data_IF_955440159569
#
_entry.id   IF_955440159569
#
_cell.length_a   1.000
_cell.length_b   1.000
_cell.length_c   1.000
_cell.angle_alpha   90.00
_cell.angle_beta   90.00
_cell.angle_gamma   90.00
#
_symmetry.space_group_name_H-M   'P 1'
#
loop_
_entity.id
_entity.type
_entity.pdbx_description
1 polymer ?
#
# COMPACT_ATOMS: atom_id res chain seq x y z
N UNK A 1 59.99 31.08 -50.66
CA UNK A 1 58.86 30.05 -49.81
C UNK A 1 58.40 29.99 -50.48
N UNK A 2 57.91 28.48 -51.19
CA UNK A 2 57.58 28.07 -52.38
C UNK A 2 56.20 27.46 -51.77
N UNK A 3 54.83 27.80 -52.53
CA UNK A 3 53.81 27.41 -52.82
C UNK A 3 52.81 26.05 -51.77
N UNK A 4 51.71 26.63 -51.60
CA UNK A 4 50.11 27.00 -52.96
C UNK A 4 49.14 25.89 -52.80
N UNK A 5 48.23 26.65 -53.26
CA UNK A 5 46.72 25.66 -53.91
C UNK A 5 46.33 24.78 -53.08
N UNK A 6 44.99 25.08 -52.65
CA UNK A 6 43.90 24.60 -53.78
C UNK A 6 42.75 24.11 -52.95
N UNK A 7 41.27 24.10 -53.24
CA UNK A 7 40.11 24.32 -54.05
C UNK A 7 39.17 24.25 -53.45
N UNK A 8 38.05 24.89 -54.10
CA UNK A 8 36.63 25.01 -54.54
C UNK A 8 35.54 24.61 -53.18
N UNK A 9 34.76 25.12 -53.75
CA UNK A 9 33.27 25.67 -52.81
C UNK A 9 32.28 24.18 -54.33
N UNK A 10 31.55 23.57 -53.69
CA UNK A 10 29.81 23.28 -53.42
C UNK A 10 29.17 23.09 -55.35
N UNK A 11 28.74 22.11 -55.15
CA UNK A 11 27.25 22.38 -56.00
C UNK A 11 26.78 20.93 -55.65
N UNK A 12 25.16 21.10 -55.67
CA UNK A 12 23.90 19.88 -55.68
C UNK A 12 23.98 18.62 -56.53
N UNK A 13 23.17 17.30 -56.09
CA UNK A 13 21.80 17.02 -56.69
C UNK A 13 22.00 15.57 -57.08
N UNK A 14 21.47 14.96 -56.31
CA UNK A 14 20.69 13.30 -57.03
C UNK A 14 21.59 12.45 -58.06
N UNK A 15 21.40 11.16 -57.30
CA UNK A 15 20.64 9.89 -58.27
C UNK A 15 20.63 9.01 -57.60
N UNK A 16 18.78 7.96 -57.64
CA UNK A 16 18.71 7.05 -56.94
C UNK A 16 19.15 5.78 -57.53
N UNK A 17 19.63 5.06 -56.69
CA UNK A 17 19.14 3.24 -57.56
C UNK A 17 19.47 1.92 -55.88
N UNK A 18 17.97 1.66 -55.69
CA UNK A 18 18.41 -0.02 -55.80
C UNK A 18 19.04 -0.77 -54.82
N UNK A 19 18.57 -1.07 -53.63
CA UNK A 19 18.24 -2.53 -53.30
C UNK A 19 19.38 -3.25 -53.01
N UNK A 20 19.74 -3.54 -51.90
CA UNK A 20 20.07 -4.72 -51.00
C UNK A 20 19.59 -4.93 -49.63
N UNK A 21 18.52 -5.03 -49.14
CA UNK A 21 18.86 -5.92 -48.30
C UNK A 21 19.19 -6.67 -47.10
N UNK A 22 17.94 -6.68 -45.91
CA UNK A 22 17.92 -7.44 -44.96
C UNK A 22 19.22 -6.60 -43.51
N UNK A 23 18.48 -5.61 -43.16
CA UNK A 23 18.51 -5.51 -41.77
C UNK A 23 17.71 -5.13 -40.72
N UNK A 24 16.65 -6.56 -40.32
CA UNK A 24 15.73 -6.68 -39.25
C UNK A 24 16.96 -6.66 -38.23
N UNK A 25 17.30 -5.53 -37.57
CA UNK A 25 17.21 -5.37 -36.41
C UNK A 25 16.18 -5.95 -35.38
N UNK A 26 16.32 -6.79 -34.88
CA UNK A 26 15.31 -7.65 -33.65
C UNK A 26 15.89 -6.67 -32.72
N UNK A 27 15.30 -5.66 -32.46
CA UNK A 27 15.11 -4.75 -31.07
C UNK A 27 14.82 -6.18 -30.11
N UNK A 28 16.06 -6.59 -29.66
CA UNK A 28 16.15 -7.48 -28.43
C UNK A 28 15.42 -6.27 -27.62
N UNK A 29 13.88 -6.56 -26.71
CA UNK A 29 13.54 -6.04 -26.41
C UNK A 29 14.78 -5.84 -24.86
N UNK A 30 15.13 -4.78 -24.54
CA UNK A 30 16.02 -4.75 -23.69
C UNK A 30 15.21 -4.80 -22.11
N UNK A 31 15.54 -6.37 -21.32
CA UNK A 31 14.40 -7.09 -20.70
C UNK A 31 14.24 -6.04 -19.73
N UNK A 32 13.28 -5.40 -19.01
CA UNK A 32 12.71 -4.49 -18.19
C UNK A 32 13.75 -4.95 -17.14
N UNK A 33 14.68 -4.47 -16.63
CA UNK A 33 16.18 -4.70 -15.42
C UNK A 33 15.67 -3.72 -14.43
N UNK A 34 15.17 -4.65 -13.08
CA UNK A 34 15.30 -3.59 -11.54
C UNK A 34 16.51 -2.81 -11.55
N UNK A 35 16.03 -1.60 -11.14
CA UNK A 35 17.93 -0.96 -10.46
C UNK A 35 18.28 -1.82 -9.45
N UNK A 36 19.43 -2.03 -9.70
CA UNK A 36 20.09 -2.84 -8.33
C UNK A 36 20.29 -1.86 -7.14
N UNK A 37 20.08 -2.69 -5.78
CA UNK A 37 20.43 -2.13 -4.64
C UNK A 37 21.65 -1.95 -3.78
N UNK A 38 21.58 -1.18 -3.23
CA UNK A 38 23.46 -0.52 -2.64
C UNK A 38 23.92 -1.77 -1.47
N UNK A 39 22.70 -2.76 -0.89
CA UNK A 39 23.08 -3.80 -0.33
C UNK A 39 23.67 -4.72 -0.66
N UNK A 40 23.88 -4.94 -2.50
CA UNK A 40 23.75 -6.45 -2.83
C UNK A 40 22.87 -7.16 -2.98
N UNK A 41 22.15 -7.07 -2.41
CA UNK A 41 20.85 -8.11 -2.09
C UNK A 41 19.87 -7.96 -3.52
N UNK A 42 19.14 -9.19 -3.84
CA UNK A 42 18.20 -8.69 -4.86
C UNK A 42 16.83 -7.82 -4.77
N UNK A 43 17.07 -6.69 -5.60
CA UNK A 43 16.20 -5.75 -5.99
C UNK A 43 14.78 -5.93 -5.91
N UNK A 44 14.29 -7.42 -5.84
CA UNK A 44 12.82 -7.76 -5.91
C UNK A 44 13.31 -9.75 -5.80
N UNK A 45 11.93 -9.85 -4.60
CA UNK A 45 12.70 -11.48 -4.61
C UNK A 45 10.82 -12.10 -4.37
N UNK A 46 10.73 -13.01 -4.86
CA UNK A 46 9.36 -13.87 -4.74
C UNK A 46 9.72 -15.08 -3.19
N UNK A 47 9.16 -14.43 -2.84
CA UNK A 47 8.65 -15.27 -0.77
C UNK A 47 7.90 -16.27 -1.12
N UNK A 48 8.14 -17.38 -1.42
CA UNK A 48 8.04 -18.88 -1.19
C UNK A 48 7.69 -19.34 0.06
N UNK A 49 6.10 -20.35 0.55
CA UNK A 49 6.66 -20.72 1.38
C UNK A 49 6.89 -21.88 1.80
N UNK A 50 8.33 -21.61 1.97
CA UNK A 50 9.18 -23.07 2.64
C UNK A 50 8.66 -23.87 3.76
N UNK A 51 8.87 -25.00 3.09
CA UNK A 51 8.76 -26.42 4.10
C UNK A 51 9.80 -26.55 4.93
N UNK A 52 9.64 -27.31 6.09
CA UNK A 52 11.36 -27.97 6.65
C UNK A 52 11.72 -29.50 6.49
N UNK A 53 10.48 -30.08 5.61
CA UNK A 53 10.33 -31.17 5.26
C UNK A 53 10.21 -30.93 3.19
N UNK A 54 10.67 -29.85 2.79
CA UNK A 54 10.79 -29.54 1.25
C UNK A 54 9.48 -30.01 0.37
N UNK A 55 8.48 -30.36 1.06
CA UNK A 55 6.46 -30.57 0.46
C UNK A 55 5.81 -29.60 0.62
N UNK A 56 5.75 -29.34 -0.78
CA UNK A 56 4.39 -28.26 -0.95
C UNK A 56 3.53 -28.41 -0.38
N UNK A 57 2.74 -27.60 0.47
CA UNK A 57 1.39 -27.78 0.89
C UNK A 57 0.26 -27.51 0.00
N UNK A 58 -0.66 -28.20 -0.12
CA UNK A 58 -1.73 -28.26 -1.47
C UNK A 58 -2.65 -26.68 -0.54
N UNK A 59 -3.16 -25.93 -1.39
CA UNK A 59 -4.05 -24.66 -0.70
C UNK A 59 -3.06 -23.62 -0.04
N UNK A 60 -1.79 -23.35 -0.08
CA UNK A 60 -1.37 -22.07 0.38
C UNK A 60 -1.61 -20.95 -0.21
N UNK A 61 -1.28 -20.02 0.35
CA UNK A 61 -1.33 -18.63 -0.86
C UNK A 61 -0.67 -18.36 -1.48
N UNK A 62 -0.61 -17.51 -2.76
CA UNK A 62 0.20 -17.22 -3.77
C UNK A 62 1.38 -16.84 -3.38
N UNK A 63 2.57 -17.13 -3.72
CA UNK A 63 3.77 -16.70 -3.40
C UNK A 63 3.55 -14.84 -2.97
N UNK A 64 4.55 -14.57 -2.16
CA UNK A 64 4.44 -12.81 -2.26
C UNK A 64 5.65 -12.14 -2.76
N UNK A 65 5.39 -11.19 -3.25
CA UNK A 65 6.70 -10.59 -3.82
C UNK A 65 6.70 -9.17 -3.24
N UNK A 66 8.39 -9.64 -2.87
CA UNK A 66 8.87 -8.39 -1.97
C UNK A 66 9.92 -7.41 -2.96
N UNK A 67 9.36 -5.83 -2.70
CA UNK A 67 10.23 -4.91 -3.57
C UNK A 67 11.69 -4.62 -2.33
N UNK A 68 12.72 -5.27 -2.42
CA UNK A 68 13.55 -4.75 -1.26
C UNK A 68 13.64 -3.41 -2.23
N UNK A 69 14.62 -3.10 -3.03
CA UNK A 69 14.82 -2.01 -3.71
C UNK A 69 14.08 -0.82 -2.91
N UNK A 70 12.71 -0.82 -2.88
CA UNK A 70 11.81 0.13 -2.17
C UNK A 70 12.26 0.18 -0.63
N UNK A 71 12.31 -1.25 -0.30
CA UNK A 71 12.26 -0.93 1.38
C UNK A 71 13.44 -0.67 1.96
N UNK A 72 14.74 -1.26 1.41
CA UNK A 72 16.13 -0.55 1.88
C UNK A 72 16.20 1.09 1.62
N UNK A 73 15.71 1.44 0.65
CA UNK A 73 15.53 2.93 0.11
C UNK A 73 14.47 3.77 1.63
N UNK A 74 13.78 3.31 2.26
CA UNK A 74 12.81 3.59 3.02
C UNK A 74 12.94 3.02 4.71
N UNK A 75 13.96 2.12 5.01
CA UNK A 75 14.53 1.84 6.03
C UNK A 75 16.05 1.81 5.92
N UNK A 76 17.05 2.52 6.85
CA UNK A 76 18.37 2.46 7.03
C UNK A 76 19.06 1.16 7.67
N UNK A 77 18.30 1.26 8.49
CA UNK A 77 18.61 -0.31 9.62
C UNK A 77 18.29 -1.18 9.14
N UNK A 78 19.17 -2.25 8.16
CA UNK A 78 18.56 -3.46 8.02
C UNK A 78 18.37 -4.48 9.12
N UNK A 79 18.78 -3.78 9.78
CA UNK A 79 18.63 -5.07 11.17
C UNK A 79 17.49 -5.12 12.03
N UNK A 80 16.70 -3.86 11.18
CA UNK A 80 15.09 -3.68 11.20
C UNK A 80 14.31 -5.05 11.21
N UNK A 81 14.70 -5.17 9.78
CA UNK A 81 13.84 -6.91 8.83
C UNK A 81 14.84 -8.22 9.37
N UNK A 82 16.21 -7.71 9.22
CA UNK A 82 17.15 -8.85 9.55
C UNK A 82 17.49 -9.00 11.15
N UNK A 83 16.59 -8.88 11.81
CA UNK A 83 16.57 -8.88 13.40
C UNK A 83 17.38 -9.86 14.12
N UNK A 84 18.14 -10.88 13.61
CA UNK A 84 19.46 -11.53 14.14
C UNK A 84 20.61 -10.75 14.07
N UNK A 85 20.54 -9.99 12.96
CA UNK A 85 22.27 -9.61 12.69
C UNK A 85 22.43 -9.75 11.19
N UNK A 86 22.52 -11.10 10.70
CA UNK A 86 22.44 -12.05 9.59
C UNK A 86 21.98 -11.76 8.28
N UNK A 87 22.01 -11.32 7.60
CA UNK A 87 21.51 -11.16 5.66
C UNK A 87 21.19 -12.10 5.38
N UNK A 88 20.58 -12.78 6.10
CA UNK A 88 19.71 -14.20 5.32
C UNK A 88 18.09 -14.32 5.37
N UNK A 89 17.76 -15.48 4.64
CA UNK A 89 16.40 -15.41 4.02
C UNK A 89 15.65 -15.98 5.86
N UNK A 90 14.36 -14.94 5.33
CA UNK A 90 13.45 -14.88 6.61
C UNK A 90 13.12 -16.60 6.87
N UNK A 91 13.03 -17.26 5.87
CA UNK A 91 12.80 -18.60 5.88
C UNK A 91 13.25 -19.83 6.36
N UNK A 92 14.90 -19.29 6.13
CA UNK A 92 15.48 -20.26 7.12
C UNK A 92 15.07 -20.79 8.44
N UNK A 93 15.20 -19.91 9.14
CA UNK A 93 14.33 -20.21 10.36
C UNK A 93 12.74 -20.12 10.39
N UNK A 94 11.98 -19.39 9.61
CA UNK A 94 10.41 -19.06 9.41
C UNK A 94 10.21 -19.83 8.21
N UNK A 95 9.80 -21.23 8.64
CA UNK A 95 9.12 -22.28 8.06
C UNK A 95 7.77 -22.42 8.19
N UNK A 96 6.81 -22.67 7.26
CA UNK A 96 5.27 -22.75 6.86
C UNK A 96 4.96 -23.23 8.44
N UNK A 97 5.32 -24.65 8.85
CA UNK A 97 5.33 -25.13 10.29
C UNK A 97 6.42 -24.65 11.53
N UNK A 98 7.34 -23.55 11.16
CA UNK A 98 7.93 -23.31 12.22
C UNK A 98 9.31 -24.06 12.20
N UNK A 99 10.21 -23.37 12.98
CA UNK A 99 11.58 -24.71 12.95
C UNK A 99 12.38 -24.21 14.38
N UNK A 100 13.11 -25.39 14.85
CA UNK A 100 13.51 -25.10 16.13
C UNK A 100 14.52 -23.53 16.27
N UNK A 101 15.44 -23.32 15.16
CA UNK A 101 16.30 -22.02 14.79
C UNK A 101 15.21 -20.72 15.14
N UNK A 102 14.31 -20.70 14.79
CA UNK A 102 13.24 -19.81 14.33
C UNK A 102 12.21 -19.79 16.03
N UNK A 103 12.49 -20.84 16.62
CA UNK A 103 11.69 -20.86 18.14
C UNK A 103 10.52 -21.50 18.32
N UNK A 104 10.11 -21.87 16.80
CA UNK A 104 8.89 -22.59 16.44
C UNK A 104 8.01 -21.23 15.96
N UNK A 105 8.35 -20.03 15.59
CA UNK A 105 7.58 -18.95 15.09
C UNK A 105 7.67 -19.44 13.50
N UNK A 106 6.52 -19.73 13.32
CA UNK A 106 6.02 -20.26 11.46
C UNK A 106 6.36 -18.91 10.90
N UNK A 107 5.96 -19.29 9.62
CA UNK A 107 6.31 -18.30 8.22
C UNK A 107 5.16 -16.61 8.76
N UNK A 108 3.94 -17.57 8.70
CA UNK A 108 2.78 -16.97 8.86
C UNK A 108 3.07 -15.40 10.19
N UNK A 109 3.42 -16.21 11.38
CA UNK A 109 3.55 -14.98 12.61
C UNK A 109 5.00 -14.32 11.89
N UNK A 110 5.99 -14.46 11.48
CA UNK A 110 7.04 -14.15 10.92
C UNK A 110 6.02 -12.39 10.04
N UNK A 111 5.90 -13.10 8.89
CA UNK A 111 5.10 -11.88 7.88
C UNK A 111 3.99 -11.16 8.46
N UNK A 112 3.17 -11.57 9.35
CA UNK A 112 1.97 -10.88 9.91
C UNK A 112 1.62 -10.36 11.10
N UNK A 113 2.42 -10.66 12.17
CA UNK A 113 2.15 -10.43 13.97
C UNK A 113 2.03 -8.94 14.01
N UNK A 114 0.97 -8.41 14.32
CA UNK A 114 0.81 -7.18 14.71
C UNK A 114 1.26 -7.00 16.34
N UNK A 115 1.33 -8.10 17.16
CA UNK A 115 1.49 -7.42 18.18
C UNK A 115 2.78 -8.23 19.02
N UNK A 116 3.62 -7.98 18.48
CA UNK A 116 4.98 -8.26 18.86
C UNK A 116 5.39 -7.61 20.16
N UNK A 117 5.84 -8.07 20.81
CA UNK A 117 6.20 -7.59 22.43
C UNK A 117 7.57 -7.31 22.16
N UNK A 118 7.56 -6.03 22.99
CA UNK A 118 9.06 -5.42 22.77
C UNK A 118 10.25 -6.55 23.58
N UNK A 119 11.42 -7.28 22.94
CA UNK A 119 12.22 -7.75 23.34
C UNK A 119 13.03 -6.27 25.24
N UNK A 120 13.03 -7.22 25.94
CA UNK A 120 14.08 -6.98 26.82
C UNK A 120 15.41 -6.43 26.45
N UNK A 121 16.16 -7.37 25.62
CA UNK A 121 17.74 -7.35 25.15
C UNK A 121 17.11 -7.92 23.67
N UNK A 122 17.88 -6.75 22.65
CA UNK A 122 18.44 -6.84 21.49
C UNK A 122 17.02 -6.47 20.09
N UNK A 123 17.20 -6.29 19.02
CA UNK A 123 16.19 -5.82 18.21
C UNK A 123 15.08 -6.40 18.82
N UNK A 124 13.56 -5.59 18.95
CA UNK A 124 12.13 -6.49 18.78
C UNK A 124 11.89 -6.57 17.10
N UNK A 125 11.77 -7.85 16.72
CA UNK A 125 11.33 -7.90 15.27
C UNK A 125 10.32 -7.04 14.98
N UNK A 126 9.97 -6.63 13.68
CA UNK A 126 8.93 -6.60 12.83
C UNK A 126 8.86 -7.74 11.90
N UNK A 127 7.43 -7.81 11.68
CA UNK A 127 6.49 -8.14 10.81
C UNK A 127 6.17 -7.41 9.52
N UNK A 128 6.33 -7.70 8.26
CA UNK A 128 5.47 -6.85 7.39
C UNK A 128 4.57 -6.07 7.03
N UNK A 129 3.44 -7.01 8.34
CA UNK A 129 2.01 -6.37 8.69
C UNK A 129 2.51 -5.04 9.89
N UNK A 130 3.05 -5.25 11.01
CA UNK A 130 3.46 -4.71 11.94
C UNK A 130 4.51 -3.36 11.68
N UNK A 131 4.84 -3.49 10.65
CA UNK A 131 6.07 -2.61 10.14
C UNK A 131 4.86 -1.50 9.54
N UNK A 132 4.15 -1.04 8.55
CA UNK A 132 2.84 -0.91 7.72
C UNK A 132 2.17 -0.16 8.61
N UNK A 133 1.81 -0.99 9.92
CA UNK A 133 0.57 -0.75 10.90
C UNK A 133 1.31 0.59 11.92
N UNK A 134 2.92 0.84 12.02
CA UNK A 134 3.46 1.24 12.55
C UNK A 134 3.61 2.79 12.33
N UNK A 135 4.12 2.15 10.22
CA UNK A 135 3.94 3.67 9.47
C UNK A 135 2.81 4.50 9.50
N UNK A 136 1.52 3.71 9.18
CA UNK A 136 0.38 4.40 8.90
C UNK A 136 -0.09 5.76 10.18
N UNK A 137 0.01 4.78 11.67
CA UNK A 137 0.38 5.39 13.03
C UNK A 137 0.94 6.46 12.98
N UNK A 138 2.30 7.18 12.38
CA UNK A 138 3.25 7.70 13.08
C UNK A 138 3.53 8.61 11.87
N UNK A 139 2.17 8.84 10.76
CA UNK A 139 2.11 9.98 9.54
C UNK A 139 0.83 10.71 10.27
N UNK A 140 0.60 11.94 10.36
CA UNK A 140 -0.23 12.87 10.61
C UNK A 140 -1.61 12.46 9.20
N UNK A 141 -0.96 12.75 7.89
CA UNK A 141 -1.19 12.67 6.66
C UNK A 141 -1.92 10.99 6.79
N UNK A 142 -1.81 9.79 7.72
CA UNK A 142 -2.69 8.69 7.63
C UNK A 142 -3.36 8.67 8.87
N UNK A 143 -2.67 8.76 10.37
CA UNK A 143 -3.79 8.63 11.23
C UNK A 143 -5.09 9.20 11.50
N UNK A 144 -4.97 10.20 10.74
CA UNK A 144 -6.59 10.52 10.78
C UNK A 144 -7.76 9.66 10.24
N UNK A 145 -7.64 8.97 8.94
CA UNK A 145 -8.49 7.54 8.74
C UNK A 145 -7.76 6.46 9.27
N UNK A 146 -6.84 5.81 9.24
CA UNK A 146 -6.50 5.15 10.35
C UNK A 146 -6.95 4.86 11.42
N UNK A 147 -7.16 5.96 12.17
CA UNK A 147 -7.88 5.85 13.62
C UNK A 147 -9.21 5.91 13.55
N UNK A 148 -10.14 6.05 12.56
CA UNK A 148 -11.23 5.32 12.34
C UNK A 148 -11.51 4.27 11.77
N UNK A 149 -10.68 3.63 10.95
CA UNK A 149 -11.11 2.42 10.42
C UNK A 149 -10.82 1.14 11.36
N UNK A 150 -11.44 0.27 10.39
CA UNK A 150 -10.98 -1.36 11.17
C UNK A 150 -10.84 -1.38 9.61
N UNK A 151 -9.69 -2.36 9.20
CA UNK A 151 -8.92 -2.47 7.81
C UNK A 151 -10.09 -4.03 7.58
N UNK A 152 -10.81 -4.14 7.09
CA UNK A 152 -11.42 -5.45 6.17
C UNK A 152 -9.97 -6.95 6.16
N UNK A 153 -9.53 -6.13 5.79
CA UNK A 153 -8.15 -7.90 5.73
C UNK A 153 -9.09 -8.77 4.73
N UNK A 154 -9.48 -8.54 3.43
CA UNK A 154 -10.45 -9.57 2.16
C UNK A 154 -8.74 -9.84 2.08
N UNK A 155 -9.47 -10.48 0.59
CA UNK A 155 -8.89 -11.04 -0.35
C UNK A 155 -8.09 -9.97 -1.02
N UNK A 156 -8.66 -8.71 -1.29
CA UNK A 156 -7.73 -7.71 -1.84
C UNK A 156 -6.38 -6.83 -1.28
N UNK A 157 -7.17 -7.06 0.08
CA UNK A 157 -5.84 -6.50 0.85
C UNK A 157 -4.89 -7.45 1.13
N UNK A 158 -5.13 -9.01 0.92
CA UNK A 158 -4.43 -10.23 1.15
C UNK A 158 -3.22 -10.19 -0.28
N UNK A 159 -4.04 -9.74 -1.52
CA UNK A 159 -3.48 -9.74 -3.06
C UNK A 159 -2.52 -8.65 -3.37
N UNK A 160 -2.30 -7.63 -1.89
CA UNK A 160 -0.96 -6.79 -2.41
C UNK A 160 -0.08 -7.12 -1.94
N UNK A 161 0.45 -8.32 -1.40
CA UNK A 161 1.49 -9.03 -1.11
C UNK A 161 1.30 -10.50 -2.12
N UNK A 162 0.41 -11.09 -1.57
CA UNK A 162 0.05 -12.09 -2.60
C UNK A 162 -0.41 -12.18 -3.76
N UNK A 163 0.60 -11.88 -4.87
CA UNK A 163 0.02 -11.72 -6.29
C UNK A 163 1.37 -12.53 -7.32
N UNK A 164 2.47 -13.47 -7.28
CA UNK A 164 3.14 -13.81 -7.41
C UNK A 164 2.25 -14.91 -8.22
N UNK A 165 2.12 -14.88 -9.65
CA UNK A 165 1.76 -15.89 -10.34
C UNK A 165 2.96 -16.83 -10.88
N UNK A 166 3.30 -17.98 -9.82
CA UNK A 166 4.27 -18.56 -10.72
C UNK A 166 3.90 -20.10 -11.11
N UNK A 167 4.29 -20.93 -11.90
CA UNK A 167 4.13 -22.22 -12.75
C UNK A 167 4.22 -23.26 -11.40
N UNK A 168 3.15 -24.02 -11.54
CA UNK A 168 3.52 -25.57 -10.50
C UNK A 168 4.51 -26.03 -10.09
N UNK A 169 5.82 -25.90 -11.07
CA UNK A 169 6.80 -26.15 -11.13
C UNK A 169 8.08 -25.41 -10.22
N UNK A 170 7.69 -23.86 -10.92
CA UNK A 170 8.51 -22.88 -9.84
C UNK A 170 7.90 -22.81 -8.19
N UNK A 171 6.72 -23.31 -8.04
CA UNK A 171 6.06 -23.21 -6.84
C UNK A 171 6.44 -24.41 -6.13
N UNK A 172 6.77 -25.48 -6.62
CA UNK A 172 7.31 -26.77 -5.96
C UNK A 172 8.97 -26.86 -5.84
N UNK A 173 9.70 -25.81 -7.10
CA UNK A 173 10.98 -25.20 -6.87
C UNK A 173 11.07 -24.34 -5.67
N UNK A 174 10.47 -23.23 -5.30
CA UNK A 174 10.35 -22.18 -4.39
C UNK A 174 9.86 -22.85 -3.17
N UNK A 175 9.33 -23.73 -2.91
CA UNK A 175 8.65 -24.65 -1.67
C UNK A 175 9.64 -25.43 -1.11
N UNK A 176 10.47 -25.88 -1.84
CA UNK A 176 11.75 -26.97 -1.76
C UNK A 176 12.85 -26.36 -1.10
N UNK A 177 12.95 -25.29 -1.31
CA UNK A 177 14.13 -24.07 -0.93
C UNK A 177 15.34 -24.58 -2.45
N UNK A 178 14.96 -24.86 -2.87
CA UNK A 178 15.64 -25.49 -4.76
C UNK A 178 15.79 -24.89 -5.60
N UNK A 179 15.04 -23.20 -4.95
CA UNK A 179 15.25 -22.41 -6.41
C UNK A 179 16.45 -21.47 -6.55
N UNK A 180 17.43 -21.28 -7.30
CA UNK A 180 18.54 -20.15 -7.12
C UNK A 180 18.15 -19.03 -6.93
N UNK A 181 19.17 -17.96 -6.41
CA UNK A 181 18.19 -16.54 -6.52
C UNK A 181 18.58 -16.14 -7.50
N UNK A 182 18.97 -16.02 -8.33
CA UNK A 182 19.19 -15.84 -10.08
C UNK A 182 17.29 -15.66 -10.53
N UNK A 183 17.50 -17.38 -10.60
CA UNK A 183 16.09 -17.65 -10.93
C UNK A 183 14.89 -16.67 -9.72
N UNK A 184 15.13 -16.61 -8.84
CA UNK A 184 13.89 -15.86 -8.35
C UNK A 184 13.68 -14.60 -8.65
N UNK A 185 14.99 -13.88 -8.46
CA UNK A 185 15.22 -12.16 -8.51
C UNK A 185 14.60 -12.23 -11.21
N UNK A 186 14.62 -13.02 -11.72
CA UNK A 186 14.11 -13.20 -12.80
C UNK A 186 12.43 -13.30 -12.86
N UNK A 187 12.19 -13.85 -12.06
CA UNK A 187 10.52 -14.17 -11.77
C UNK A 187 10.25 -12.50 -10.97
N UNK A 188 10.97 -12.50 -9.82
CA UNK A 188 10.54 -11.02 -9.05
C UNK A 188 10.36 -10.32 -10.00
N UNK A 189 11.56 -9.96 -11.21
CA UNK A 189 11.85 -8.64 -11.70
C UNK A 189 10.50 -8.58 -12.77
N UNK A 190 10.01 -10.08 -13.05
CA UNK A 190 8.91 -9.51 -14.16
C UNK A 190 7.50 -9.55 -13.65
N UNK A 191 7.01 -10.30 -12.48
CA UNK A 191 6.30 -9.43 -11.93
C UNK A 191 6.09 -8.29 -11.03
N UNK A 192 7.16 -7.52 -10.74
CA UNK A 192 7.25 -6.41 -10.59
C UNK A 192 6.79 -5.32 -11.97
N UNK A 193 7.64 -5.87 -12.59
CA UNK A 193 7.43 -4.78 -13.74
C UNK A 193 6.10 -5.34 -14.74
N UNK A 194 5.45 -6.25 -14.34
CA UNK A 194 3.92 -6.34 -15.66
C UNK A 194 3.27 -5.55 -14.37
N UNK A 195 3.16 -5.32 -12.94
CA UNK A 195 2.20 -4.92 -12.15
C UNK A 195 1.89 -3.70 -12.33
N UNK A 196 0.67 -3.12 -13.22
CA UNK A 196 -0.10 -2.35 -13.28
C UNK A 196 -0.15 -1.09 -12.14
N UNK A 197 -0.67 -0.10 -12.29
CA UNK A 197 -0.24 0.86 -11.39
C UNK A 197 -1.81 1.09 -10.95
N UNK A 198 -2.46 1.14 -9.62
CA UNK A 198 -3.44 1.21 -9.86
C UNK A 198 -3.88 2.66 -9.87
N UNK A 199 -5.70 2.47 -10.41
CA UNK A 199 -6.15 4.05 -10.48
C UNK A 199 -6.22 4.95 -9.16
N UNK A 200 -6.11 5.77 -9.71
CA UNK A 200 -5.78 7.11 -9.19
C UNK A 200 -7.23 7.26 -8.29
N UNK A 201 -7.36 7.83 -7.08
CA UNK A 201 -8.48 8.64 -6.65
C UNK A 201 -9.55 9.86 -7.25
N UNK A 202 -10.11 9.31 -7.90
CA UNK A 202 -10.88 10.66 -8.53
C UNK A 202 -12.13 11.27 -7.30
N UNK A 203 -12.15 12.93 -8.07
CA UNK A 203 -12.70 13.75 -7.00
C UNK A 203 -14.26 13.67 -7.09
N UNK A 204 -14.49 12.74 -7.66
CA UNK A 204 -16.19 12.43 -8.32
C UNK A 204 -16.77 12.77 -6.58
N UNK A 205 -16.98 13.50 -6.14
CA UNK A 205 -17.88 13.88 -4.78
C UNK A 205 -18.73 15.09 -4.56
N UNK A 206 -19.66 15.33 -3.96
CA UNK A 206 -20.71 16.64 -3.59
C UNK A 206 -19.17 17.70 -3.39
N UNK A 207 -19.18 18.84 -3.54
CA UNK A 207 -18.72 19.84 -2.59
C UNK A 207 -18.75 20.13 -1.72
N UNK A 208 -19.89 20.41 -1.17
CA UNK A 208 -20.48 20.36 0.40
C UNK A 208 -21.96 19.40 0.45
N UNK A 209 -21.90 18.87 1.37
CA UNK A 209 -22.97 18.04 2.18
C UNK A 209 -23.86 18.71 3.26
N UNK A 210 -24.90 19.29 2.87
CA UNK A 210 -25.71 19.28 4.48
C UNK A 210 -26.25 18.35 5.55
N UNK A 211 -25.26 18.71 6.74
CA UNK A 211 -25.99 17.49 7.39
C UNK A 211 -27.13 17.96 8.72
N UNK A 212 -28.41 17.68 8.52
CA UNK A 212 -29.37 18.18 9.58
C UNK A 212 -30.59 17.09 9.87
N UNK A 213 -30.09 15.92 9.87
CA UNK A 213 -30.67 14.69 10.12
C UNK A 213 -31.19 14.53 11.76
N UNK A 214 -29.97 15.93 12.47
CA UNK A 214 -30.32 15.93 13.88
C UNK A 214 -29.96 17.10 14.49
N UNK A 215 -30.84 18.08 13.19
CA UNK A 215 -30.65 19.74 13.82
C UNK A 215 -32.01 19.76 14.63
N UNK A 216 -31.72 20.59 16.07
CA UNK A 216 -32.59 20.85 17.18
C UNK A 216 -31.77 22.25 17.83
N UNK A 217 -30.60 21.19 18.64
CA UNK A 217 -30.17 22.53 19.66
C UNK A 217 -29.13 23.49 18.78
N UNK A 218 -28.70 22.93 17.58
CA UNK A 218 -28.15 23.52 16.53
C UNK A 218 -28.20 23.24 15.06
N UNK A 219 -28.19 24.71 14.43
CA UNK A 219 -28.29 24.63 13.07
C UNK A 219 -27.23 22.87 12.46
N UNK A 220 -28.21 23.28 10.93
CA UNK A 220 -27.82 22.03 10.25
C UNK A 220 -26.02 22.03 10.04
N UNK A 221 -24.80 21.17 9.66
CA UNK A 221 -23.44 21.13 9.57
C UNK A 221 -23.42 21.55 8.77
N UNK A 222 -22.82 22.25 7.43
CA UNK A 222 -22.30 22.53 6.28
C UNK A 222 -20.99 21.96 6.20
N UNK A 223 -21.38 20.59 6.04
CA UNK A 223 -20.15 20.14 5.87
C UNK A 223 -19.25 20.07 4.29
N UNK A 224 -17.96 20.22 4.25
CA UNK A 224 -16.81 20.69 3.07
C UNK A 224 -16.34 19.89 2.58
N UNK A 225 -17.45 18.34 2.30
CA UNK A 225 -16.70 17.94 1.74
C UNK A 225 -15.79 17.42 0.77
N UNK A 226 -15.87 17.52 -0.86
CA UNK A 226 -14.75 17.88 -1.34
C UNK A 226 -13.40 18.35 -1.21
N UNK A 227 -13.56 19.37 -0.25
CA UNK A 227 -11.98 19.93 -0.02
C UNK A 227 -11.82 18.93 1.54
N UNK A 228 -12.21 18.21 2.18
CA UNK A 228 -11.74 17.33 3.46
C UNK A 228 -11.11 15.88 2.37
N UNK A 229 -11.99 15.63 1.07
CA UNK A 229 -10.79 14.60 0.44
C UNK A 229 -10.33 14.74 -0.64
N UNK A 230 -10.37 15.75 -1.08
CA UNK A 230 -9.16 16.68 -1.76
C UNK A 230 -7.55 16.82 -1.05
N UNK A 231 -7.95 17.43 0.17
CA UNK A 231 -6.97 17.34 1.52
C UNK A 231 -6.01 16.14 1.68
N UNK A 232 -7.11 15.06 2.12
CA UNK A 232 -6.43 14.14 2.11
C UNK A 232 -5.83 12.88 1.16
N UNK A 233 -6.26 13.04 -0.01
CA UNK A 233 -5.56 12.25 -1.55
C UNK A 233 -4.30 13.14 -1.82
N UNK A 234 -4.13 14.48 -1.49
CA UNK A 234 -3.15 15.26 -1.62
C UNK A 234 -2.07 14.88 -0.42
N UNK A 235 -2.54 14.58 0.37
CA UNK A 235 -1.05 14.36 1.75
C UNK A 235 -0.72 12.79 1.10
N UNK A 236 -1.15 12.21 0.32
CA UNK A 236 -1.18 10.66 0.16
C UNK A 236 -0.33 10.40 -1.19
N UNK A 237 0.03 11.65 -2.08
CA UNK A 237 -0.05 11.29 -3.67
C UNK A 237 0.96 10.86 -3.81
N UNK A 238 2.28 10.25 -3.15
CA UNK A 238 3.22 10.39 -3.73
C UNK A 238 3.89 9.18 -2.82
N UNK A 239 2.82 8.77 -2.03
CA UNK A 239 3.19 7.23 -1.27
C UNK A 239 3.19 6.03 -1.43
N UNK A 240 3.89 5.91 -1.70
CA UNK A 240 4.27 4.19 -2.39
C UNK A 240 3.27 2.76 -1.42
N UNK A 241 3.21 2.81 -0.28
CA UNK A 241 2.83 2.12 0.41
C UNK A 241 0.93 2.50 0.54
N UNK A 242 0.97 3.86 1.10
CA UNK A 242 -0.85 4.78 0.09
C UNK A 242 -1.29 3.83 -0.59
N UNK A 243 -0.71 4.20 -1.97
CA UNK A 243 -0.53 3.46 -3.49
C UNK A 243 -1.25 2.21 -3.72
N UNK A 244 -0.14 1.03 -2.64
CA UNK A 244 -0.21 -0.08 -2.49
C UNK A 244 -1.19 -0.49 -2.02
N UNK A 245 -1.57 -0.30 -1.24
CA UNK A 245 -2.65 -0.48 -0.42
C UNK A 245 -4.45 0.38 -0.05
N UNK A 246 -4.11 1.45 -1.23
CA UNK A 246 -5.83 1.77 -1.48
C UNK A 246 -5.83 1.42 -3.24
N UNK A 247 -6.15 -0.01 -3.18
CA UNK A 247 -5.88 -0.15 -4.60
C UNK A 247 -7.34 -0.15 -5.50
N UNK A 248 -8.11 0.78 -5.10
CA UNK A 248 -9.13 0.95 -6.20
C UNK A 248 -9.46 2.43 -5.44
N UNK A 249 -10.24 3.68 -6.54
CA UNK A 249 -10.26 5.02 -6.34
C UNK A 249 -11.17 5.36 -5.14
N UNK A 250 -11.91 4.28 -4.82
CA UNK A 250 -12.90 4.38 -3.93
C UNK A 250 -12.60 4.06 -2.35
N UNK A 251 -11.55 3.55 -2.05
CA UNK A 251 -11.39 2.87 -0.70
C UNK A 251 -11.50 3.81 0.07
N UNK A 252 -10.58 5.02 -0.41
CA UNK A 252 -10.49 5.88 0.70
C UNK A 252 -12.12 6.38 1.02
N UNK A 253 -12.82 6.74 0.31
CA UNK A 253 -14.69 6.90 0.56
C UNK A 253 -15.03 5.68 1.40
N UNK A 254 -14.83 4.53 1.76
CA UNK A 254 -14.68 4.02 2.82
C UNK A 254 -14.43 4.18 4.01
N UNK A 255 -13.50 5.33 4.41
CA UNK A 255 -13.07 5.79 5.52
C UNK A 255 -14.24 6.50 6.76
N UNK A 256 -15.09 7.25 6.00
CA UNK A 256 -16.31 7.74 6.24
C UNK A 256 -17.33 7.38 5.90
N UNK A 257 -17.54 6.22 5.01
CA UNK A 257 -18.75 5.40 4.40
C UNK A 257 -18.24 4.05 4.40
N UNK A 258 -18.03 3.42 6.02
CA UNK A 258 -17.65 2.31 6.27
C UNK A 258 -18.66 1.15 6.29
N UNK A 259 -18.55 -0.20 6.22
CA UNK A 259 -19.40 -0.90 6.10
C UNK A 259 -20.40 -1.29 5.05
N UNK A 260 -20.33 -0.18 3.92
CA UNK A 260 -21.46 -0.42 2.84
C UNK A 260 -19.84 -0.99 1.61
N UNK A 261 -20.90 -1.46 0.63
CA UNK A 261 -19.80 -1.65 -0.82
C UNK A 261 -19.29 -0.48 -1.27
N UNK A 262 -17.86 -0.64 -1.83
CA UNK A 262 -17.60 0.61 -2.48
C UNK A 262 -18.51 1.19 -3.69
N UNK A 263 -18.54 2.60 -3.15
CA UNK A 263 -19.48 3.10 -4.43
C UNK A 263 -19.66 4.54 -4.40
N UNK A 264 -19.85 5.52 -5.60
CA UNK A 264 -19.88 6.86 -5.80
C UNK A 264 -21.25 7.45 -4.97
N UNK A 265 -22.07 6.63 -4.64
CA UNK A 265 -23.33 6.44 -4.19
C UNK A 265 -23.50 5.93 -2.79
N UNK A 266 -22.46 6.44 -1.74
CA UNK A 266 -22.75 5.52 -0.43
C UNK A 266 -24.26 5.92 0.20
N UNK A 267 -24.84 5.03 1.39
CA UNK A 267 -26.35 5.29 1.89
C UNK A 267 -25.48 6.29 3.03
N UNK A 268 -26.88 7.06 3.20
CA UNK A 268 -26.56 8.17 4.67
C UNK A 268 -26.54 6.94 6.00
N UNK A 269 -25.88 7.69 7.06
CA UNK A 269 -25.21 7.14 7.88
C UNK A 269 -26.39 6.74 8.73
N UNK A 270 -27.52 7.93 8.86
CA UNK A 270 -28.67 7.12 9.42
C UNK A 270 -29.37 5.83 8.96
N UNK A 271 -29.33 5.49 7.60
CA UNK A 271 -29.59 4.38 7.38
C UNK A 271 -29.21 3.18 8.42
N UNK A 272 -28.13 3.04 9.10
CA UNK A 272 -27.50 1.85 10.02
C UNK A 272 -27.63 2.79 11.19
N UNK A 273 -27.14 3.85 11.42
CA UNK A 273 -27.31 4.84 13.09
C UNK A 273 -28.57 5.22 12.93
N UNK A 274 -29.10 4.89 14.17
CA UNK A 274 -30.45 5.34 14.85
C UNK A 274 -30.01 6.39 15.53
N UNK A 275 -31.35 7.00 15.74
CA UNK A 275 -31.06 8.53 16.84
C UNK A 275 -30.96 8.24 18.18
N UNK A 276 -31.70 7.15 18.38
CA UNK A 276 -31.45 6.37 19.73
C UNK A 276 -30.70 5.52 19.76
N UNK A 277 -30.59 4.39 21.08
CA UNK A 277 -30.21 3.73 21.42
C UNK A 277 -30.66 2.20 20.81
N UNK A 278 -30.02 1.54 19.82
CA UNK A 278 -30.59 0.43 19.24
C UNK A 278 -29.86 -1.05 20.24
N UNK A 279 -31.07 -1.35 20.66
CA UNK A 279 -30.55 -2.40 21.54
C UNK A 279 -30.23 -3.39 20.71
N UNK A 280 -30.62 -4.01 19.47
CA UNK A 280 -30.03 -5.17 18.43
C UNK A 280 -28.61 -5.24 18.05
N UNK A 281 -28.29 -3.71 18.42
CA UNK A 281 -26.64 -3.76 17.90
C UNK A 281 -25.91 -2.56 18.88
N UNK A 282 -25.58 -3.15 19.87
CA UNK A 282 -25.26 -2.34 21.18
C UNK A 282 -23.60 -1.92 20.96
N UNK A 283 -23.19 -2.28 19.81
CA UNK A 283 -22.05 -1.66 19.42
C UNK A 283 -21.82 -0.82 18.35
N UNK A 284 -23.10 -0.31 18.15
CA UNK A 284 -23.57 0.65 16.84
C UNK A 284 -23.78 1.92 17.41
N UNK A 285 -23.18 3.18 17.62
CA UNK A 285 -23.18 4.43 18.38
C UNK A 285 -24.37 4.91 17.58
N UNK A 286 -25.33 5.52 18.39
CA UNK A 286 -26.40 6.42 18.04
C UNK A 286 -25.67 7.54 16.52
N UNK A 287 -26.85 8.04 15.51
CA UNK A 287 -26.38 8.88 14.92
C UNK A 287 -25.58 9.92 15.30
N UNK A 288 -25.67 10.71 16.50
CA UNK A 288 -25.09 11.73 17.00
C UNK A 288 -23.86 10.74 17.39
N UNK A 289 -23.76 10.18 18.02
CA UNK A 289 -22.25 10.01 18.35
C UNK A 289 -21.27 9.09 17.16
N UNK A 290 -22.21 8.87 16.09
CA UNK A 290 -21.53 8.21 14.82
C UNK A 290 -20.99 9.75 14.41
N UNK A 291 -21.32 10.85 14.33
CA UNK A 291 -20.77 11.94 13.22
C UNK A 291 -19.49 12.22 14.18
N UNK A 292 -19.76 12.41 15.45
CA UNK A 292 -18.96 13.27 17.01
C UNK A 292 -17.73 12.02 16.84
N UNK A 293 -17.77 10.69 16.80
CA UNK A 293 -16.30 9.87 17.08
C UNK A 293 -15.76 9.57 15.34
N UNK A 294 -16.90 9.72 14.40
CA UNK A 294 -15.86 9.80 12.79
C UNK A 294 -15.04 11.38 12.57
N UNK A 295 -16.00 12.58 12.71
CA UNK A 295 -15.02 13.78 12.69
C UNK A 295 -14.22 13.89 13.28
N UNK A 296 -14.51 13.94 14.93
CA UNK A 296 -13.62 14.52 16.35
C UNK A 296 -12.17 13.08 15.93
N UNK A 297 -12.87 11.52 15.88
CA UNK A 297 -11.76 11.20 15.63
C UNK A 297 -10.64 11.46 14.94
N UNK A 298 -10.98 11.56 13.49
CA UNK A 298 -9.84 12.05 12.20
C UNK A 298 -9.17 13.44 12.82
N UNK A 299 -9.92 14.35 12.99
CA UNK A 299 -9.23 15.55 13.40
C UNK A 299 -8.37 15.42 14.85
N UNK A 300 -8.48 14.12 15.64
CA UNK A 300 -7.30 14.42 16.94
C UNK A 300 -6.05 13.50 16.42
N UNK A 301 -6.29 12.15 15.28
CA UNK A 301 -5.75 10.94 14.90
C UNK A 301 -4.97 12.01 13.91
N UNK A 302 -5.26 13.35 13.15
CA UNK A 302 -4.28 14.25 12.29
C UNK A 302 -3.56 15.05 12.96
N UNK A 303 -3.91 15.59 14.53
CA UNK A 303 -3.81 17.25 15.06
C UNK A 303 -3.73 18.19 14.43
N UNK A 304 -5.53 18.12 13.39
CA UNK A 304 -5.83 19.16 13.06
C UNK A 304 -6.05 20.06 14.20
N UNK A 305 -5.44 21.49 13.88
CA UNK A 305 -5.51 22.88 15.32
C UNK A 305 -7.16 22.77 14.98
N UNK A 306 -7.88 23.38 14.21
CA UNK A 306 -9.22 23.84 14.39
C UNK A 306 -10.22 23.01 13.45
N UNK A 307 -11.50 22.60 13.75
CA UNK A 307 -12.10 22.85 14.60
C UNK A 307 -11.65 21.89 16.07
N UNK A 308 -11.72 22.94 16.95
CA UNK A 308 -10.94 21.64 18.56
C UNK A 308 -12.05 21.32 19.16
N UNK A 309 -12.10 20.16 19.27
CA UNK A 309 -13.47 18.95 20.01
C UNK A 309 -14.04 20.15 20.88
N UNK A 310 -13.75 20.49 21.44
CA UNK A 310 -14.37 21.53 22.33
C UNK A 310 -15.29 22.44 21.75
N UNK A 311 -14.84 23.32 20.96
CA UNK A 311 -15.27 23.98 19.91
C UNK A 311 -16.78 23.46 19.44
N UNK A 312 -18.44 23.32 20.38
CA UNK A 312 -19.46 22.81 19.76
C UNK A 312 -19.92 24.27 18.75
N UNK A 313 -19.43 25.27 18.29
CA UNK A 313 -19.78 26.40 17.35
C UNK A 313 -19.50 25.95 16.03
N UNK A 314 -18.14 25.33 16.08
CA UNK A 314 -17.04 26.03 14.93
C UNK A 314 -17.51 24.75 13.78
N UNK A 315 -18.24 23.77 14.54
CA UNK A 315 -18.86 22.59 12.99
C UNK A 315 -20.27 23.51 13.06
N UNK A 316 -21.36 23.15 13.94
CA UNK A 316 -22.66 23.24 13.83
C UNK A 316 -22.75 25.15 14.73
N UNK A 317 -23.56 25.49 14.11
CA UNK A 317 -23.89 27.07 14.64
C UNK A 317 -25.15 27.17 16.12
N UNK A 318 -25.33 27.23 16.90
CA UNK A 318 -26.48 27.47 17.74
C UNK A 318 -27.19 27.46 17.10
N UNK A 319 -28.50 27.46 18.21
CA UNK A 319 -30.41 27.94 17.36
C UNK A 319 -29.69 29.25 18.38
N UNK A 320 -30.49 30.38 17.93
CA UNK A 320 -30.61 31.50 19.14
C UNK A 320 -31.41 31.00 19.86
N UNK A 321 -31.20 31.53 21.26
CA UNK A 321 -32.49 31.01 22.51
C UNK A 321 -33.41 32.37 21.74
N UNK A 322 -34.56 31.90 22.13
CA UNK A 322 -36.10 32.71 21.76
C UNK A 322 -36.12 33.78 22.89
#
# INVERSE_FOLDING_TARGET
MRNGKALLTQTLKAAACTFCLFAWCTGAAIAAELEETDSGAPSALVMFPVTGDGKAIVGSMKPAVFNHLVHEKAVEDCTTCHHTGDPQSCSDCHTLTGSPEGKGITLERAMHATNIAPRANGKTPVSCVSCHEQYYKSKAECAGCHSIVTPKKDDKWCAVCHYAEVTPEQLAKGTSGAMSEEENLEIATKVVTDKKANEKVGYFAPTKVTIDALADEYKPHLFAHRRHVASLVEGIKDDKLADAFHYQPEVICATCHHYSPLSMQPPKCGSCHSKTIDPANPDRPTLKAAYHLNCIGCHNGMNVARPVATDCVACHKAVPAE
#
